data_IF_338177950461
#
_entry.id   IF_338177950461
#
_cell.length_a   1.000
_cell.length_b   1.000
_cell.length_c   1.000
_cell.angle_alpha   90.00
_cell.angle_beta   90.00
_cell.angle_gamma   90.00
#
_symmetry.space_group_name_H-M   'P 1'
#
loop_
_entity.id
_entity.type
_entity.pdbx_description
1 polymer ?
#
# COMPACT_ATOMS: atom_id res chain seq x y z
N UNK A 1 -30.68 0.49 -10.34
CA UNK A 1 -29.93 0.10 -9.52
C UNK A 1 -28.77 0.23 -10.08
N UNK A 2 -28.43 1.57 -9.69
CA UNK A 2 -27.04 2.80 -10.39
C UNK A 2 -26.50 2.82 -9.22
N UNK A 3 -26.40 2.94 -8.35
CA UNK A 3 -25.64 4.29 -7.37
C UNK A 3 -24.35 3.84 -6.44
N UNK A 4 -23.87 2.70 -6.30
CA UNK A 4 -23.18 2.38 -5.79
C UNK A 4 -21.20 2.03 -5.92
N UNK A 5 -21.43 2.41 -7.06
CA UNK A 5 -20.06 2.78 -7.75
C UNK A 5 -19.88 3.64 -7.54
N UNK A 6 -18.25 3.81 -6.88
CA UNK A 6 -17.76 5.10 -6.75
C UNK A 6 -18.25 5.62 -5.28
N UNK A 7 -19.21 5.00 -4.24
CA UNK A 7 -19.80 5.63 -3.12
C UNK A 7 -18.41 5.66 -2.40
N UNK A 8 -18.40 7.09 -1.21
CA UNK A 8 -17.32 7.65 -0.35
C UNK A 8 -16.94 6.26 0.62
N UNK A 9 -17.87 5.09 1.08
CA UNK A 9 -17.63 4.24 1.67
C UNK A 9 -16.52 3.00 0.96
N UNK A 10 -17.00 2.92 -0.98
CA UNK A 10 -16.33 2.10 -1.60
C UNK A 10 -14.49 2.59 -1.79
N UNK A 11 -14.74 4.17 -1.89
CA UNK A 11 -13.09 4.53 -1.57
C UNK A 11 -12.56 3.89 -0.49
N UNK A 12 -13.22 4.48 0.84
CA UNK A 12 -12.55 4.26 2.05
C UNK A 12 -11.60 3.18 2.07
N UNK A 13 -12.98 1.91 1.83
CA UNK A 13 -12.46 0.38 1.75
C UNK A 13 -11.61 -0.02 0.74
N UNK A 14 -11.08 0.52 0.00
CA UNK A 14 -10.21 0.37 -1.17
C UNK A 14 -8.94 0.87 -0.65
N UNK A 15 -8.77 2.16 0.19
CA UNK A 15 -7.92 3.37 0.51
C UNK A 15 -7.25 1.85 1.82
N UNK A 16 -8.19 1.68 2.85
CA UNK A 16 -8.05 1.03 3.71
C UNK A 16 -7.23 -0.39 3.18
N UNK A 17 -7.87 -1.01 1.97
CA UNK A 17 -7.05 -2.35 1.48
C UNK A 17 -6.18 -1.92 1.52
N UNK A 18 -5.36 -0.75 0.10
CA UNK A 18 -4.02 -0.68 0.17
C UNK A 18 -3.35 -0.44 1.17
N UNK A 19 -3.36 0.54 2.31
CA UNK A 19 -2.98 0.94 3.14
C UNK A 19 -2.65 -0.52 4.43
N UNK A 20 -3.46 -1.31 4.35
CA UNK A 20 -3.28 -2.58 4.63
C UNK A 20 -1.96 -3.62 4.05
N UNK A 21 -2.60 -3.54 2.83
CA UNK A 21 -1.14 -4.05 1.64
C UNK A 21 0.31 -3.54 1.86
N UNK A 22 0.29 -2.21 1.99
CA UNK A 22 1.41 -1.53 1.96
C UNK A 22 2.19 -1.60 3.39
N UNK A 23 1.08 -1.82 4.54
CA UNK A 23 2.17 -2.09 6.05
C UNK A 23 2.21 -3.35 6.31
N UNK A 24 2.03 -4.50 5.39
CA UNK A 24 2.37 -6.15 4.90
C UNK A 24 3.44 -6.15 4.03
N UNK A 25 3.48 -4.96 3.02
CA UNK A 25 4.78 -5.20 2.11
C UNK A 25 6.42 -4.62 3.08
N UNK A 26 6.02 -3.58 3.87
CA UNK A 26 6.95 -3.07 4.70
C UNK A 26 7.69 -3.85 5.81
N UNK A 27 6.29 -4.33 6.49
CA UNK A 27 6.40 -5.30 7.65
C UNK A 27 7.79 -6.75 7.57
N UNK A 28 7.06 -7.30 6.37
CA UNK A 28 7.49 -8.24 5.33
C UNK A 28 8.99 -7.68 4.26
N UNK A 29 9.43 -6.76 4.35
CA UNK A 29 10.86 -6.16 3.84
C UNK A 29 9.82 -6.63 2.07
N UNK A 30 9.18 -6.67 1.71
CA UNK A 30 8.38 -7.32 0.63
C UNK A 30 9.23 -6.33 -0.86
N UNK A 31 9.90 -7.31 -1.46
CA UNK A 31 10.29 -6.94 -2.85
C UNK A 31 9.93 -8.25 -3.77
N UNK A 32 9.48 -7.44 -5.10
CA UNK A 32 8.36 -8.31 -6.09
C UNK A 32 9.33 -9.41 -6.71
N UNK A 33 8.89 -10.74 -6.76
CA UNK A 33 9.64 -11.45 -7.71
C UNK A 33 10.23 -11.76 -8.73
N UNK A 34 10.09 -10.99 -9.60
CA UNK A 34 10.41 -10.37 -10.63
C UNK A 34 11.94 -9.64 -10.59
N UNK A 35 12.43 -8.95 -9.35
CA UNK A 35 13.39 -8.06 -8.99
C UNK A 35 13.94 -8.87 -8.17
N UNK A 36 13.37 -10.10 -7.10
CA UNK A 36 14.08 -10.57 -6.61
C UNK A 36 14.92 -11.69 -7.33
N UNK A 37 14.85 -12.24 -8.53
CA UNK A 37 15.40 -12.79 -9.73
C UNK A 37 16.34 -12.12 -10.39
N UNK A 38 16.44 -11.12 -10.44
CA UNK A 38 16.83 -9.72 -10.63
C UNK A 38 18.58 -9.57 -10.14
N UNK A 39 17.99 -9.76 -8.37
CA UNK A 39 19.55 -9.84 -7.46
C UNK A 39 20.05 -10.99 -7.48
N UNK A 40 19.20 -12.16 -7.49
CA UNK A 40 20.14 -13.61 -7.96
C UNK A 40 20.73 -13.60 -8.81
N UNK A 41 20.65 -12.98 -10.11
CA UNK A 41 21.26 -13.18 -11.03
C UNK A 41 22.47 -12.26 -11.16
N UNK A 42 22.15 -11.24 -10.34
CA UNK A 42 23.54 -10.29 -10.70
C UNK A 42 23.78 -10.04 -8.66
N UNK A 43 24.40 -11.00 -8.30
CA UNK A 43 25.33 -11.20 -6.91
C UNK A 43 26.59 -9.92 -7.13
N UNK A 44 27.10 -10.10 -7.90
CA UNK A 44 28.46 -8.68 -8.25
C UNK A 44 27.96 -7.57 -7.56
N UNK A 45 26.74 -7.26 -7.80
CA UNK A 45 26.00 -5.86 -7.24
C UNK A 45 25.52 -5.70 -6.23
N UNK A 46 25.82 -6.31 -5.31
CA UNK A 46 24.87 -6.88 -3.87
C UNK A 46 24.79 -5.63 -3.06
N UNK A 47 25.45 -4.70 -3.33
CA UNK A 47 25.63 -3.23 -2.53
C UNK A 47 24.07 -2.62 -3.15
N UNK A 48 24.12 -2.43 -4.70
CA UNK A 48 23.01 -1.91 -5.37
C UNK A 48 21.77 -2.55 -5.11
N UNK A 49 21.87 -3.76 -5.46
CA UNK A 49 20.66 -4.91 -5.05
C UNK A 49 19.91 -3.74 -3.92
N UNK A 50 21.16 -3.88 -2.62
CA UNK A 50 20.46 -3.52 -1.13
C UNK A 50 19.58 -2.10 -1.40
N UNK A 51 20.37 -1.42 -2.29
CA UNK A 51 20.14 0.03 -2.11
C UNK A 51 18.83 0.36 -3.06
N UNK A 52 18.29 -0.77 -3.94
CA UNK A 52 17.79 -0.71 -4.92
C UNK A 52 16.13 -1.53 -3.86
N UNK A 53 16.40 -2.62 -2.83
CA UNK A 53 15.74 -2.45 -1.96
C UNK A 53 15.22 -1.42 -1.04
N UNK A 54 16.25 -0.82 -0.40
CA UNK A 54 15.81 0.05 0.50
C UNK A 54 14.79 1.13 -0.04
N UNK A 55 15.27 1.50 -1.32
CA UNK A 55 14.12 2.75 -1.80
C UNK A 55 12.94 2.21 -2.38
N UNK A 56 13.09 0.72 -2.26
CA UNK A 56 11.70 0.32 -2.50
C UNK A 56 10.57 0.20 -1.24
N UNK A 57 11.54 -0.27 -0.40
CA UNK A 57 10.49 -0.16 1.11
C UNK A 57 10.50 1.28 1.50
N UNK A 58 11.17 2.19 0.78
CA UNK A 58 10.84 3.69 1.21
C UNK A 58 9.60 3.88 0.42
N UNK A 59 9.64 3.85 -0.97
CA UNK A 59 8.48 4.12 -1.38
C UNK A 59 7.03 3.55 -1.29
N UNK A 60 7.14 2.45 -0.74
CA UNK A 60 6.04 2.15 0.54
C UNK A 60 5.56 3.03 1.20
N UNK A 61 6.31 3.10 2.22
CA UNK A 61 6.17 4.01 3.58
C UNK A 61 5.83 5.76 3.17
N UNK A 62 6.33 6.23 1.88
CA UNK A 62 6.39 7.06 1.55
C UNK A 62 4.63 7.17 0.85
N UNK A 63 4.29 6.03 0.10
CA UNK A 63 2.98 5.87 -0.03
C UNK A 63 2.01 5.61 1.02
N UNK A 64 2.14 5.35 1.68
CA UNK A 64 1.49 4.92 3.06
C UNK A 64 0.98 6.33 3.72
N UNK A 65 2.47 7.02 3.87
CA UNK A 65 2.52 8.36 4.03
C UNK A 65 1.32 9.82 3.38
N UNK A 66 1.31 9.44 2.18
CA UNK A 66 1.15 10.39 1.40
C UNK A 66 -1.06 9.92 1.85
N UNK A 67 -1.03 8.61 1.70
CA UNK A 67 -2.27 7.77 2.09
C UNK A 67 -2.99 7.98 3.06
N UNK A 68 -2.18 8.45 4.54
CA UNK A 68 -2.38 8.51 5.87
C UNK A 68 -2.87 10.51 5.85
N UNK A 69 -1.79 11.23 5.40
CA UNK A 69 -2.20 12.71 5.17
C UNK A 69 -3.45 12.84 4.78
N UNK A 70 -3.87 12.48 3.10
CA UNK A 70 -4.84 13.02 2.90
C UNK A 70 -6.24 12.16 2.51
N UNK A 71 -6.00 11.16 3.47
CA UNK A 71 -7.24 10.32 3.83
C UNK A 71 -7.51 11.20 5.45
N UNK A 72 -6.97 11.39 6.04
CA UNK A 72 -7.44 12.09 7.38
C UNK A 72 -8.82 12.17 7.40
N UNK A 73 -9.16 12.89 6.97
CA UNK A 73 -10.80 13.83 6.61
C UNK A 73 -11.62 12.83 6.72
N UNK A 74 -11.22 11.61 5.59
CA UNK A 74 -12.34 10.43 6.43
C UNK A 74 -12.54 9.68 6.89
N UNK A 75 -11.70 9.75 8.32
CA UNK A 75 -12.28 9.33 9.36
C UNK A 75 -13.30 9.39 10.25
N UNK A 76 -13.62 11.15 9.87
CA UNK A 76 -14.76 11.71 10.28
C UNK A 76 -16.06 10.62 9.74
N UNK A 77 -16.00 9.80 8.76
CA UNK A 77 -16.98 8.87 8.13
C UNK A 77 -17.06 7.61 8.31
N UNK A 78 -16.16 7.25 9.45
CA UNK A 78 -16.04 6.15 10.23
C UNK A 78 -16.83 5.99 10.88
N UNK A 79 -18.00 6.52 11.07
CA UNK A 79 -19.36 6.30 11.95
C UNK A 79 -20.38 5.42 11.05
N UNK A 80 -20.23 5.85 9.63
CA UNK A 80 -21.10 5.24 8.95
C UNK A 80 -20.49 3.57 8.02
N UNK A 81 -19.39 3.39 8.42
CA UNK A 81 -18.41 2.24 8.30
C UNK A 81 -20.14 0.91 8.77
N UNK A 82 -20.92 0.74 9.52
CA UNK A 82 -21.61 -0.33 9.49
C UNK A 82 -22.90 -0.29 8.28
N UNK A 83 -22.94 0.93 7.93
CA UNK A 83 -24.08 0.87 6.56
C UNK A 83 -23.50 0.04 5.40
N UNK A 84 -22.06 -0.81 5.53
CA UNK A 84 -21.33 -1.67 4.86
C UNK A 84 -21.62 -2.97 5.36
N UNK A 85 -22.45 -3.22 5.86
CA UNK A 85 -23.29 -4.78 6.04
C UNK A 85 -23.78 -5.23 4.99
N UNK A 86 -23.48 -5.61 4.02
CA UNK A 86 -23.83 -6.49 2.59
C UNK A 86 -22.80 -7.41 2.12
#
# INVERSE_FOLDING_TARGET
>A
MESEKGSLLETMNIIEGVKKTLTGRIAGKFVPFAVRNIFAQNVQIETECEHLKAALLQMYSDALAYLNTWTKQYDEFKVFTWMNLS
#
